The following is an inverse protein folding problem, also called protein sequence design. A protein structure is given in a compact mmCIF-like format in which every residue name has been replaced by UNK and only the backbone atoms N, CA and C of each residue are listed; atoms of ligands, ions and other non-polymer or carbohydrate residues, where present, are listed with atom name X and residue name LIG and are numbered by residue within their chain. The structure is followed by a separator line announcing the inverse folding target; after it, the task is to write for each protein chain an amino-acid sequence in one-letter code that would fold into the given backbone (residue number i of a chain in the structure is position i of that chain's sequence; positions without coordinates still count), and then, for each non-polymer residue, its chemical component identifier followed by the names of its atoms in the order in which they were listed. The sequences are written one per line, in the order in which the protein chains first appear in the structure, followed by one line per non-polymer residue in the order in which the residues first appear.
data_IF_452281935707
#
_entry.id   IF_452281935707
#
_cell.length_a   1.000
_cell.length_b   1.000
_cell.length_c   1.000
_cell.angle_alpha   90.00
_cell.angle_beta   90.00
_cell.angle_gamma   90.00
#
_symmetry.space_group_name_H-M   'P 1'
#
loop_
_entity.id
_entity.type
_entity.pdbx_description
1 polymer ?
#
# COMPACT_ATOMS: atom_id res chain seq x y z
N UNK A 1 10.57 29.30 -1.41
CA UNK A 1 9.09 28.00 -0.84
C UNK A 1 9.31 26.96 -1.66
N UNK A 2 9.63 25.81 -1.47
CA UNK A 2 9.50 24.96 -2.18
C UNK A 2 8.00 24.29 -2.25
N UNK A 3 7.25 24.59 -3.71
CA UNK A 3 6.24 23.52 -4.31
C UNK A 3 6.08 22.12 -3.69
N UNK A 4 4.99 21.53 -3.12
CA UNK A 4 4.42 20.46 -3.32
C UNK A 4 4.92 19.74 -5.00
N UNK A 5 5.23 18.51 -4.93
CA UNK A 5 5.19 17.65 -6.18
C UNK A 5 4.24 16.22 -5.43
N UNK A 6 4.04 15.75 -6.89
CA UNK A 6 3.10 14.55 -7.02
C UNK A 6 3.89 13.74 -7.04
N UNK A 7 3.57 12.50 -6.04
CA UNK A 7 4.57 11.38 -6.27
C UNK A 7 3.77 10.08 -5.71
N UNK A 8 4.55 9.06 -6.32
CA UNK A 8 3.87 7.94 -6.05
C UNK A 8 4.72 7.06 -4.70
N UNK A 9 4.07 6.47 -3.68
CA UNK A 9 4.76 5.56 -2.54
C UNK A 9 4.21 4.35 -3.24
N UNK A 10 5.04 3.54 -3.15
CA UNK A 10 4.40 1.41 -3.01
C UNK A 10 4.69 0.99 -1.73
N UNK A 11 3.99 0.30 -1.42
CA UNK A 11 3.98 -0.50 0.02
C UNK A 11 3.61 -1.74 -0.93
N UNK A 12 3.92 -3.07 0.29
CA UNK A 12 3.55 -4.27 -0.24
C UNK A 12 3.54 -5.27 1.34
N UNK A 13 2.74 -6.11 1.74
CA UNK A 13 2.82 -6.58 2.77
C UNK A 13 2.10 -7.76 2.56
N UNK A 14 2.09 -9.29 3.76
CA UNK A 14 1.49 -10.51 3.21
C UNK A 14 0.51 -10.57 4.27
N UNK A 15 -0.33 -11.40 4.03
CA UNK A 15 -1.42 -12.02 5.23
C UNK A 15 -0.93 -13.37 5.30
N UNK A 16 -1.16 -13.92 6.92
CA UNK A 16 -0.99 -15.41 7.60
C UNK A 16 -2.07 -16.28 6.42
N UNK A 17 -3.61 -15.74 6.96
CA UNK A 17 -4.63 -16.34 6.34
C UNK A 17 -5.62 -15.30 5.96
N UNK A 18 -6.43 -15.83 4.79
CA UNK A 18 -7.52 -14.89 3.94
C UNK A 18 -8.34 -14.66 4.37
N UNK A 19 -8.50 -14.37 5.93
CA UNK A 19 -9.74 -13.58 7.03
C UNK A 19 -9.67 -12.30 6.42
N UNK A 20 -10.74 -11.85 6.99
CA UNK A 20 -11.63 -10.49 6.72
C UNK A 20 -10.07 -9.72 8.00
N UNK A 21 -10.24 -10.11 9.33
CA UNK A 21 -9.37 -9.56 10.36
C UNK A 21 -8.05 -9.70 10.01
N UNK A 22 -7.40 -10.34 9.32
CA UNK A 22 -6.15 -10.51 9.05
C UNK A 22 -5.72 -9.42 7.82
N UNK A 23 -7.12 -9.02 6.99
CA UNK A 23 -6.39 -8.36 5.75
C UNK A 23 -6.33 -6.99 6.65
N UNK A 24 -7.12 -6.75 7.39
CA UNK A 24 -7.34 -5.53 7.88
C UNK A 24 -6.11 -5.16 8.53
N UNK A 25 -5.76 -6.33 9.55
CA UNK A 25 -4.26 -5.84 10.23
C UNK A 25 -3.71 -5.27 9.58
N UNK A 26 -2.87 -6.44 8.72
CA UNK A 26 -1.59 -5.95 7.55
C UNK A 26 -1.90 -4.91 6.82
N UNK A 27 -3.15 -4.59 6.01
CA UNK A 27 -3.26 -3.32 5.55
C UNK A 27 -3.37 -1.80 6.33
N UNK A 28 -3.77 -2.27 8.05
CA UNK A 28 -3.75 -0.75 8.47
C UNK A 28 -1.98 -0.91 9.01
N UNK A 29 -1.56 -1.63 9.44
CA UNK A 29 0.08 -1.79 9.70
C UNK A 29 0.46 -1.13 8.42
N UNK A 30 0.66 -1.69 6.83
CA UNK A 30 1.20 -1.12 5.91
C UNK A 30 0.71 0.65 5.47
N UNK A 31 -0.52 0.84 5.74
CA UNK A 31 -0.82 2.27 5.47
C UNK A 31 0.04 3.41 6.62
N UNK A 32 -0.39 2.85 7.84
CA UNK A 32 0.28 3.63 8.77
C UNK A 32 2.08 4.22 8.28
N UNK A 33 2.92 3.00 7.98
CA UNK A 33 4.03 2.74 7.76
C UNK A 33 4.65 3.62 6.99
N UNK A 34 3.64 3.80 5.65
CA UNK A 34 3.69 4.73 4.44
C UNK A 34 3.61 6.13 4.75
N UNK A 35 2.64 6.43 5.38
CA UNK A 35 2.02 7.50 5.77
C UNK A 35 3.41 8.01 6.93
N UNK A 36 3.80 7.32 7.70
CA UNK A 36 4.54 8.02 8.94
C UNK A 36 6.04 8.00 8.19
N UNK A 37 6.38 6.90 7.40
CA UNK A 37 7.69 6.89 6.75
C UNK A 37 8.27 8.18 5.63
N UNK A 38 6.97 8.34 5.50
CA UNK A 38 7.19 9.17 4.40
C UNK A 38 6.68 10.53 4.78
N UNK A 39 6.63 11.45 6.15
CA UNK A 39 6.01 12.01 6.75
C UNK A 39 4.95 12.76 6.35
N UNK A 40 3.66 12.31 5.95
CA UNK A 40 2.51 12.69 5.01
C UNK A 40 1.33 12.21 6.27
N UNK A 41 0.74 13.44 5.92
CA UNK A 41 -0.74 13.95 6.64
C UNK A 41 -2.02 13.25 5.48
N UNK A 42 -2.68 13.17 6.33
CA UNK A 42 -4.28 12.80 5.39
C UNK A 42 -4.60 13.68 4.03
N UNK A 43 -4.37 14.80 4.81
CA UNK A 43 -4.54 15.66 3.50
C UNK A 43 -3.38 15.82 2.10
N UNK A 44 -2.24 15.27 2.68
CA UNK A 44 -1.43 14.80 0.98
C UNK A 44 -1.66 14.06 0.23
N UNK A 45 -2.60 13.01 0.89
CA UNK A 45 -2.75 11.92 0.15
C UNK A 45 -3.90 12.42 -1.11
N UNK A 46 -3.83 11.96 -2.17
CA UNK A 46 -4.25 12.24 -3.81
C UNK A 46 -5.52 10.91 -3.62
N UNK A 47 -4.93 9.74 -3.68
CA UNK A 47 -5.74 8.43 -4.23
C UNK A 47 -4.92 7.42 -3.97
N UNK A 48 -5.53 6.41 -4.05
CA UNK A 48 -4.92 4.94 -3.14
C UNK A 48 -5.68 3.61 -4.09
N UNK A 49 -4.68 3.09 -4.88
CA UNK A 49 -4.93 1.77 -5.21
C UNK A 49 -4.08 0.42 -4.11
N UNK A 50 -5.12 -0.37 -3.95
CA UNK A 50 -5.03 -1.76 -3.93
C UNK A 50 -4.55 -2.46 -4.33
N UNK A 51 -4.18 -3.88 -4.67
CA UNK A 51 -3.96 -5.03 -5.47
C UNK A 51 -3.88 -5.96 -4.17
N UNK A 52 -4.61 -7.21 -4.40
CA UNK A 52 -4.45 -8.58 -3.65
C UNK A 52 -4.25 -9.32 -4.96
N UNK A 53 -3.40 -9.95 -4.32
CA UNK A 53 -2.92 -11.83 -4.76
C UNK A 53 -4.60 -12.24 -5.12
N UNK A 54 -4.58 -13.19 -6.02
CA UNK A 54 -6.21 -14.21 -6.20
C UNK A 54 -6.52 -14.85 -4.86
N UNK A 55 -5.82 -15.21 -3.74
CA UNK A 55 -6.16 -16.06 -2.39
C UNK A 55 -6.30 -15.26 -1.70
N UNK A 56 -6.82 -13.83 -1.63
CA UNK A 56 -7.28 -12.99 -0.81
C UNK A 56 -8.74 -12.38 -1.41
N UNK A 57 -9.62 -13.23 -0.72
CA UNK A 57 -11.13 -13.17 -1.41
C UNK A 57 -12.07 -12.33 0.14
N UNK A 58 -11.61 -11.78 1.31
CA UNK A 58 -12.43 -12.53 2.51
C UNK A 58 -12.98 -10.92 2.74
N UNK A 59 -12.03 -10.12 2.26
CA UNK A 59 -12.73 -8.53 2.47
C UNK A 59 -11.76 -7.71 1.14
N UNK A 60 -12.02 -6.32 1.31
CA UNK A 60 -11.63 -5.50 0.53
C UNK A 60 -10.51 -4.60 1.31
N UNK A 61 -9.24 -4.37 0.92
CA UNK A 61 -8.14 -3.82 1.78
C UNK A 61 -8.84 -1.98 1.71
N UNK A 62 -9.56 -1.81 0.77
CA UNK A 62 -9.95 -0.28 1.01
C UNK A 62 -11.13 -0.20 2.43
N UNK A 63 -11.83 -1.47 3.06
CA UNK A 63 -12.74 -1.27 3.57
C UNK A 63 -11.65 -0.51 5.49
N UNK A 64 -10.50 -1.68 4.99
CA UNK A 64 -9.88 -0.62 6.26
C UNK A 64 -9.34 0.54 6.16
N UNK A 65 -8.58 1.20 5.04
CA UNK A 65 -8.47 2.51 4.87
C UNK A 65 -9.88 3.32 5.18
N UNK A 66 -10.74 2.84 4.32
CA UNK A 66 -12.00 4.06 5.23
C UNK A 66 -12.28 3.97 6.53
N UNK A 67 -12.03 3.03 7.50
CA UNK A 67 -12.23 2.64 8.92
C UNK A 67 -11.09 3.60 9.60
N UNK A 68 -10.06 4.14 9.07
CA UNK A 68 -8.75 4.23 9.46
C UNK A 68 -9.29 6.04 9.13
N UNK A 69 -9.67 6.33 8.24
CA UNK A 69 -10.14 7.87 8.16
C UNK A 69 -9.73 8.39 6.39
N UNK A 70 -9.49 7.61 5.75
CA UNK A 70 -9.38 7.74 4.21
C UNK A 70 -10.51 7.64 3.31
N UNK A 71 -11.92 7.72 4.23
CA UNK A 71 -12.97 7.57 3.60
C UNK A 71 -13.48 9.01 2.48
N UNK A 72 -12.70 9.64 2.25
CA UNK A 72 -12.70 10.89 1.96
C UNK A 72 -11.96 10.73 0.44
N UNK A 73 -10.88 9.62 0.00
CA UNK A 73 -9.86 9.79 -0.54
C UNK A 73 -10.83 8.29 -1.52
N UNK A 74 -10.23 8.67 -2.91
CA UNK A 74 -10.43 8.37 -4.13
C UNK A 74 -10.01 6.69 -3.64
N UNK A 75 -10.35 5.75 -3.59
CA UNK A 75 -10.05 4.15 -3.22
C UNK A 75 -10.62 3.31 -4.85
N UNK A 76 -9.45 2.61 -5.03
CA UNK A 76 -10.20 1.15 -5.44
C UNK A 76 -8.89 -0.25 -5.73
N UNK A 77 -10.02 -0.95 -5.54
CA UNK A 77 -9.32 -2.27 -5.22
C UNK A 77 -8.94 -2.86 -6.77
N UNK A 78 -8.31 -4.19 -6.92
CA UNK A 78 -7.78 -4.61 -8.31
C UNK A 78 -7.22 -5.97 -8.01
N UNK A 79 -7.20 -6.69 -8.83
CA UNK A 79 -6.90 -8.38 -8.39
C UNK A 79 -5.55 -8.02 -9.22
N UNK A 80 -4.16 -8.78 -8.58
CA UNK A 80 -3.03 -9.14 -9.48
C UNK A 80 -2.65 -10.20 -10.52
N UNK A 81 -1.99 -9.85 -11.32
CA UNK A 81 -2.31 -10.92 -12.32
C UNK A 81 -1.39 -12.43 -11.59
N UNK A 82 -2.75 -13.55 -12.08
CA UNK A 82 -2.33 -14.37 -11.81
C UNK A 82 -0.58 -15.26 -12.36
N UNK A 83 0.47 -15.17 -12.35
CA UNK A 83 1.31 -15.51 -12.69
C UNK A 83 1.73 -16.38 -11.86
N UNK A 84 1.56 -18.08 -12.14
CA UNK A 84 2.80 -18.97 -11.66
C UNK A 84 3.62 -18.77 -11.13
N UNK A 85 3.76 -18.90 -9.62
CA UNK A 85 5.32 -18.82 -8.56
C UNK A 85 4.76 -17.47 -7.93
N UNK A 86 3.87 -16.40 -8.43
CA UNK A 86 3.93 -15.38 -7.80
C UNK A 86 3.08 -15.08 -6.07
N UNK A 87 3.77 -14.34 -5.63
CA UNK A 87 3.55 -14.26 -3.93
C UNK A 87 1.88 -14.69 -3.80
N UNK A 88 2.03 -15.54 -2.49
CA UNK A 88 0.63 -15.53 -1.87
C UNK A 88 0.54 -14.41 -0.98
N UNK A 89 -0.99 -14.68 -0.64
CA UNK A 89 -1.67 -13.70 0.08
C UNK A 89 -0.76 -11.97 0.21
N UNK A 90 -0.97 -11.15 -0.59
CA UNK A 90 -0.19 -10.97 -0.89
C UNK A 90 -1.05 -8.90 -1.20
N UNK A 91 -0.64 -8.16 -0.52
CA UNK A 91 -1.63 -7.26 -0.65
C UNK A 91 -0.79 -5.97 -1.33
N UNK A 92 -0.76 -5.07 -2.03
CA UNK A 92 0.16 -4.21 -2.45
C UNK A 92 -0.75 -2.91 -2.56
N UNK A 93 -0.07 -1.98 -2.06
CA UNK A 93 -0.74 -0.68 -2.53
C UNK A 93 0.15 0.49 -3.00
N UNK A 94 -0.20 1.32 -3.55
CA UNK A 94 0.00 2.62 -4.69
C UNK A 94 -0.66 3.43 -4.14
N UNK A 95 0.14 4.70 -3.47
CA UNK A 95 -0.30 6.17 -2.96
C UNK A 95 0.09 7.24 -3.92
N UNK A 96 -0.54 7.71 -4.47
CA UNK A 96 -0.25 9.22 -5.24
C UNK A 96 -0.52 10.10 -4.00
N UNK A 97 0.67 11.19 -3.27
CA UNK A 97 0.88 11.85 -2.26
C UNK A 97 1.21 13.34 -2.76
N UNK A 98 0.85 14.73 -2.36
CA UNK A 98 1.58 15.39 -2.34
C UNK A 98 2.58 15.33 -1.16
N UNK A 99 3.94 15.98 -1.66
CA UNK A 99 5.13 15.99 -1.28
C UNK A 99 6.14 16.73 -1.95
N UNK A 100 7.33 17.46 -0.82
CA UNK A 100 8.40 18.47 -1.37
C UNK A 100 9.23 17.21 -1.48
N UNK A 101 9.20 15.74 -1.07
CA UNK A 101 10.16 15.13 -1.17
C UNK A 101 10.69 15.06 -2.60
N UNK A 102 11.97 14.84 -3.36
CA UNK A 102 12.59 14.45 -4.73
C UNK A 102 11.90 12.54 -4.18
N UNK A 103 12.09 11.99 -5.52
CA UNK A 103 12.28 10.82 -5.79
C UNK A 103 12.73 9.74 -5.29
N UNK A 104 13.97 10.17 -5.13
CA UNK A 104 14.86 9.45 -4.29
C UNK A 104 14.56 9.59 -2.44
N UNK A 105 14.02 10.24 -2.16
CA UNK A 105 13.57 10.43 -0.74
C UNK A 105 12.11 9.78 -0.30
N UNK A 106 11.65 9.50 -1.46
CA UNK A 106 10.44 8.37 -1.21
C UNK A 106 11.25 7.01 -0.76
N UNK A 107 10.38 6.89 0.51
CA UNK A 107 10.60 5.85 1.12
C UNK A 107 9.14 5.02 1.14
N UNK A 108 9.73 3.50 0.19
CA UNK A 108 8.63 2.62 -0.56
C UNK A 108 8.53 1.43 0.49
N UNK A 109 7.49 0.51 1.18
CA UNK A 109 7.34 -0.26 2.59
C UNK A 109 7.02 -1.24 2.46
N UNK A 110 8.04 -2.65 2.55
CA UNK A 110 7.60 -4.03 2.42
C UNK A 110 7.72 -4.49 3.54
N UNK A 111 7.03 -5.08 3.90
CA UNK A 111 6.54 -5.36 4.90
C UNK A 111 6.77 -7.06 4.88
N UNK A 112 6.54 -8.03 6.04
CA UNK A 112 6.83 -9.47 6.08
C UNK A 112 7.18 -9.75 4.94
N UNK A 113 6.92 -11.55 4.14
CA UNK A 113 7.46 -11.64 3.15
C UNK A 113 7.61 -10.36 2.28
N UNK A 114 7.09 -9.88 2.19
CA UNK A 114 6.41 -8.81 0.99
C UNK A 114 7.97 -8.16 0.87
N UNK A 115 8.72 -8.22 2.08
CA UNK A 115 10.45 -7.52 2.22
C UNK A 115 11.18 -8.39 0.76
N UNK A 116 10.88 -9.45 0.33
CA UNK A 116 11.79 -10.19 -0.96
C UNK A 116 11.47 -9.40 -2.48
N UNK A 117 10.38 -8.34 -2.27
CA UNK A 117 9.86 -7.91 -3.44
C UNK A 117 11.17 -6.22 -3.28
N UNK A 118 11.57 -6.21 -2.36
CA UNK A 118 12.44 -4.58 -2.82
C UNK A 118 13.42 -5.59 -3.59
N UNK A 119 14.18 -6.63 -3.61
CA UNK A 119 15.26 -7.11 -4.43
C UNK A 119 14.92 -6.47 -6.12
N UNK A 120 13.63 -6.53 -6.31
CA UNK A 120 13.21 -6.29 -7.47
C UNK A 120 13.26 -4.85 -7.67
N UNK A 121 13.38 -3.54 -7.12
CA UNK A 121 13.90 -2.61 -7.02
C UNK A 121 15.28 -2.23 -7.64
N UNK A 122 15.67 -3.03 -7.07
CA UNK A 122 17.20 -2.49 -7.15
C UNK A 122 17.99 -3.07 -8.54
N UNK A 123 16.98 -3.82 -9.05
CA UNK A 123 17.48 -4.57 -10.58
C UNK A 123 17.60 -3.14 -11.51
#
# INVERSE_FOLDING_TARGET
MTSALVRAVRGATTCETDTPEEIATATQELILLMMERNELEHDDVISVLFTTSIDLTSTFPATTAREIGFGDVPLICASEIAVPGAMARCIRIMMHVYTTHSRDEIHHIYLRQAQSLRDDLRA
#
